data_IF_947296979694
#
_entry.id   IF_947296979694
#
_cell.length_a   1.000
_cell.length_b   1.000
_cell.length_c   1.000
_cell.angle_alpha   90.00
_cell.angle_beta   90.00
_cell.angle_gamma   90.00
#
_symmetry.space_group_name_H-M   'P 1'
#
loop_
_entity.id
_entity.type
_entity.pdbx_description
1 polymer ?
#
# COMPACT_ATOMS: atom_id res chain seq x y z
N UNK A 1 -10.26 -24.50 -10.74
CA UNK A 1 -10.22 -23.19 -10.76
C UNK A 1 -11.23 -23.04 -9.11
N UNK A 2 -10.13 -22.28 -8.42
CA UNK A 2 -10.38 -21.90 -7.19
C UNK A 2 -10.55 -20.28 -7.23
N UNK A 3 -12.03 -19.96 -7.15
CA UNK A 3 -12.25 -18.54 -7.24
C UNK A 3 -11.79 -18.38 -5.65
N UNK A 4 -10.99 -17.07 -5.31
CA UNK A 4 -10.58 -16.47 -4.37
C UNK A 4 -11.92 -14.93 -4.20
N UNK A 5 -12.59 -15.03 -3.33
CA UNK A 5 -13.45 -14.27 -2.55
C UNK A 5 -12.41 -13.12 -1.96
N UNK A 6 -13.18 -11.63 -1.92
CA UNK A 6 -12.44 -10.69 -0.78
C UNK A 6 -12.21 -10.57 0.57
N UNK A 7 -13.65 -11.42 1.00
CA UNK A 7 -13.64 -12.01 2.66
C UNK A 7 -12.17 -12.97 2.27
N UNK A 8 -11.68 -13.83 1.21
CA UNK A 8 -10.32 -14.87 1.38
C UNK A 8 -8.87 -14.00 1.37
N UNK A 9 -9.15 -12.56 0.59
CA UNK A 9 -8.07 -11.81 0.64
C UNK A 9 -7.80 -11.11 2.33
N UNK A 10 -8.88 -10.53 3.12
CA UNK A 10 -8.68 -10.01 4.37
C UNK A 10 -8.43 -11.06 5.09
N UNK A 11 -8.80 -12.84 5.12
CA UNK A 11 -8.85 -13.80 5.90
C UNK A 11 -6.71 -14.14 6.02
N UNK A 12 -6.43 -13.87 4.74
CA UNK A 12 -5.07 -13.86 4.58
C UNK A 12 -4.10 -13.02 5.01
N UNK A 13 -4.67 -11.84 4.93
CA UNK A 13 -3.54 -10.74 5.07
C UNK A 13 -4.11 -10.25 6.76
N UNK A 14 -4.92 -10.88 7.46
CA UNK A 14 -5.14 -10.89 9.21
C UNK A 14 -4.03 -10.83 9.65
N UNK A 15 -3.72 -9.84 10.96
CA UNK A 15 -2.69 -9.73 11.55
C UNK A 15 -1.40 -10.09 10.61
N UNK A 16 -1.27 -9.03 9.63
CA UNK A 16 -0.39 -8.97 8.68
C UNK A 16 0.75 -7.53 8.42
N UNK A 17 1.43 -7.66 8.25
CA UNK A 17 2.06 -6.30 7.55
C UNK A 17 2.61 -6.29 6.44
N UNK A 18 1.93 -5.40 5.63
CA UNK A 18 1.87 -5.91 4.00
C UNK A 18 2.63 -4.13 3.90
N UNK A 19 3.51 -4.92 2.64
CA UNK A 19 4.37 -3.61 2.13
C UNK A 19 3.77 -4.09 0.57
N UNK A 20 3.74 -2.66 0.13
CA UNK A 20 3.40 -2.18 -1.47
C UNK A 20 4.22 -1.43 -2.21
N UNK A 21 4.83 -1.92 -2.73
CA UNK A 21 5.98 -1.39 -3.41
C UNK A 21 5.52 -1.11 -5.12
N UNK A 22 5.50 0.09 -5.90
CA UNK A 22 5.06 0.23 -7.29
C UNK A 22 5.14 1.46 -7.52
N UNK A 23 4.59 2.07 -9.25
CA UNK A 23 4.63 3.56 -9.74
C UNK A 23 3.19 3.62 -9.84
N UNK A 24 2.25 2.70 -8.88
CA UNK A 24 0.84 3.01 -8.82
C UNK A 24 0.24 3.10 -7.47
N UNK A 25 -0.59 4.03 -7.07
CA UNK A 25 -1.00 4.04 -5.66
C UNK A 25 -2.81 3.61 -5.85
N UNK A 26 -2.68 2.92 -7.14
CA UNK A 26 -4.12 2.27 -7.29
C UNK A 26 -4.11 1.26 -6.65
N UNK A 27 -3.76 0.06 -7.19
CA UNK A 27 -3.65 -1.09 -6.01
C UNK A 27 -3.60 -0.87 -4.52
N UNK A 28 -2.78 -0.51 -4.28
CA UNK A 28 -3.07 -0.03 -2.44
C UNK A 28 -4.38 0.20 -2.16
N UNK A 29 -4.48 1.34 -2.84
CA UNK A 29 -5.87 1.91 -2.30
C UNK A 29 -7.15 0.78 -2.26
N UNK A 30 -6.89 -0.28 -3.84
CA UNK A 30 -8.02 -0.83 -3.59
C UNK A 30 -8.33 -1.95 -2.46
N UNK A 31 -6.41 -2.39 -1.76
CA UNK A 31 -6.09 -3.28 -0.89
C UNK A 31 -6.95 -2.48 0.26
N UNK A 32 -6.76 -1.40 0.81
CA UNK A 32 -7.14 -0.77 1.38
C UNK A 32 -8.71 -0.67 2.02
N UNK A 33 -9.36 -0.33 0.57
CA UNK A 33 -10.95 -1.07 0.55
C UNK A 33 -11.09 -2.44 1.12
N UNK A 34 -10.36 -2.95 0.35
CA UNK A 34 -10.85 -5.05 0.63
C UNK A 34 -11.11 -4.99 2.07
N UNK A 35 -9.39 -4.44 2.71
CA UNK A 35 -9.31 -4.76 4.15
C UNK A 35 -10.25 -4.25 4.78
N UNK A 36 -10.77 -3.01 4.66
CA UNK A 36 -12.55 -2.60 6.03
C UNK A 36 -13.60 -2.97 4.93
N UNK A 37 -13.73 -3.14 4.28
CA UNK A 37 -15.24 -3.56 3.54
C UNK A 37 -15.70 -4.69 2.94
N UNK A 38 -14.63 -5.45 2.40
CA UNK A 38 -14.47 -6.68 1.02
C UNK A 38 -15.28 -5.64 -0.41
N UNK A 39 -14.99 -4.33 -0.37
CA UNK A 39 -15.19 -3.59 -1.65
C UNK A 39 -14.20 -3.62 -2.80
N UNK A 40 -14.01 -3.17 -4.02
CA UNK A 40 -13.27 -2.44 -4.90
C UNK A 40 -13.85 -0.96 -5.00
N UNK A 41 -12.82 -0.05 -5.33
CA UNK A 41 -13.26 1.32 -5.40
C UNK A 41 -14.16 1.25 -6.71
N UNK A 42 -15.37 2.73 -6.74
CA UNK A 42 -16.50 2.89 -7.39
C UNK A 42 -15.82 3.10 -8.41
N UNK A 43 -15.72 3.39 -9.87
CA UNK A 43 -15.51 4.45 -10.96
C UNK A 43 -15.29 5.85 -10.57
N UNK A 44 -15.97 6.57 -9.67
CA UNK A 44 -16.15 8.02 -9.31
C UNK A 44 -14.85 8.15 -8.61
N UNK A 45 -14.43 7.24 -8.01
CA UNK A 45 -13.11 7.38 -7.16
C UNK A 45 -12.23 6.78 -7.69
N UNK A 46 -12.24 6.03 -8.69
CA UNK A 46 -10.93 6.03 -9.88
C UNK A 46 -10.95 7.78 -11.03
N UNK A 47 -11.80 7.99 -10.33
CA UNK A 47 -11.70 9.62 -11.68
C UNK A 47 -10.89 10.72 -10.74
N UNK A 48 -10.90 10.21 -9.17
CA UNK A 48 -10.11 11.11 -8.28
C UNK A 48 -8.91 11.02 -8.45
N UNK A 49 -8.08 12.62 -8.78
CA UNK A 49 -6.59 12.09 -8.58
C UNK A 49 -6.06 12.23 -7.38
N UNK A 50 -5.17 11.92 -6.65
CA UNK A 50 -4.30 12.32 -5.34
C UNK A 50 -4.64 13.11 -4.45
N UNK A 51 -6.02 12.40 -3.77
CA UNK A 51 -6.49 13.02 -2.54
C UNK A 51 -5.77 12.94 -1.84
N UNK A 52 -4.98 13.87 -0.05
CA UNK A 52 -4.16 13.83 1.08
C UNK A 52 -4.47 12.83 1.50
N UNK A 53 -6.03 12.49 1.50
CA UNK A 53 -6.64 10.52 2.42
C UNK A 53 -6.99 10.46 1.50
N UNK A 54 -7.21 8.45 1.99
CA UNK A 54 -8.21 7.90 1.03
C UNK A 54 -8.66 6.44 2.04
N UNK A 55 -9.84 6.33 1.87
CA UNK A 55 -10.29 5.49 3.12
C UNK A 55 -9.66 5.04 4.51
N UNK A 56 -9.41 6.12 5.11
CA UNK A 56 -8.37 6.37 6.61
C UNK A 56 -7.35 5.63 6.24
N UNK A 57 -6.61 5.74 5.06
CA UNK A 57 -5.24 5.85 5.11
C UNK A 57 -4.50 7.48 5.56
N UNK A 58 -3.59 7.22 5.47
CA UNK A 58 -2.86 8.67 6.19
C UNK A 58 -1.42 8.84 4.85
N UNK A 59 -1.24 9.70 4.59
CA UNK A 59 -0.26 9.76 4.23
C UNK A 59 0.93 10.49 4.68
N UNK A 60 2.31 9.89 4.87
CA UNK A 60 3.29 9.65 5.61
C UNK A 60 4.52 10.43 5.02
N UNK A 61 5.21 10.00 4.47
CA UNK A 61 6.05 11.04 3.91
C UNK A 61 5.71 11.23 2.20
N UNK A 62 5.69 12.85 2.17
CA UNK A 62 5.46 12.98 0.34
C UNK A 62 6.89 13.91 0.18
N UNK A 63 7.50 13.73 -1.00
CA UNK A 63 8.75 14.21 -1.57
C UNK A 63 8.22 14.59 -2.64
N UNK A 64 7.76 16.23 -3.19
CA UNK A 64 7.33 16.30 -4.02
C UNK A 64 8.48 16.66 -5.38
N UNK A 65 9.74 16.61 -5.20
CA UNK A 65 10.63 16.70 -6.30
C UNK A 65 10.86 15.85 -7.08
N UNK A 66 12.43 15.68 -7.28
CA UNK A 66 12.83 14.91 -8.69
C UNK A 66 13.71 13.43 -7.92
N UNK A 67 13.75 13.18 -6.66
CA UNK A 67 12.82 12.20 -6.53
C UNK A 67 11.31 12.06 -6.48
N UNK A 68 10.46 11.84 -6.56
CA UNK A 68 8.87 12.12 -6.41
C UNK A 68 8.65 10.60 -5.19
N UNK A 69 8.52 10.83 -3.79
CA UNK A 69 7.98 10.19 -2.92
C UNK A 69 6.42 9.86 -2.16
N UNK A 70 5.59 9.15 -2.31
CA UNK A 70 4.49 9.19 -1.42
C UNK A 70 4.65 7.80 -0.93
N UNK A 71 4.43 8.40 0.60
CA UNK A 71 4.61 7.16 1.20
C UNK A 71 3.03 7.20 2.01
N UNK A 72 2.03 5.85 2.10
CA UNK A 72 0.92 5.98 2.38
C UNK A 72 1.21 4.67 3.79
N UNK A 73 0.20 5.07 4.54
CA UNK A 73 0.29 4.29 5.94
C UNK A 73 -1.89 3.80 6.18
N UNK A 74 -1.86 2.36 5.78
CA UNK A 74 -3.11 2.48 6.70
C UNK A 74 -3.10 1.19 7.79
N UNK A 75 -3.43 1.57 8.75
CA UNK A 75 -3.42 0.96 10.19
C UNK A 75 -4.71 0.28 10.40
N UNK A 76 -4.73 -0.24 11.10
CA UNK A 76 -5.84 -1.38 12.19
C UNK A 76 -5.60 -1.78 12.98
N UNK A 77 -6.15 -2.50 14.36
CA UNK A 77 -5.54 -3.34 15.08
C UNK A 77 -5.13 -4.88 14.64
N UNK A 78 -5.84 -4.76 13.04
CA UNK A 78 -5.13 -6.21 12.43
C UNK A 78 -4.82 -6.29 11.36
N UNK A 79 -4.36 -5.09 11.09
CA UNK A 79 -3.68 -4.58 9.48
C UNK A 79 -2.95 -3.48 9.40
N UNK A 80 -1.76 -3.69 8.68
CA UNK A 80 -0.81 -2.57 8.97
C UNK A 80 -0.26 -2.82 6.93
N UNK A 81 -0.59 -1.63 6.34
CA UNK A 81 -0.41 -1.54 5.01
C UNK A 81 0.87 -0.47 5.09
N UNK A 82 1.75 -0.29 4.12
CA UNK A 82 2.38 0.85 3.95
C UNK A 82 2.65 0.59 2.64
N UNK A 83 2.64 1.63 1.91
CA UNK A 83 2.48 1.66 0.39
C UNK A 83 3.46 2.67 0.03
N UNK A 84 4.51 2.39 -0.72
CA UNK A 84 5.58 3.31 -1.23
C UNK A 84 5.56 3.14 -2.85
N UNK A 85 5.17 4.65 -3.13
CA UNK A 85 4.98 5.22 -4.60
C UNK A 85 6.60 5.14 -4.73
N UNK A 86 6.84 4.17 -6.15
CA UNK A 86 8.39 4.38 -6.50
C UNK A 86 8.75 4.83 -8.23
N UNK A 87 8.80 5.73 -8.48
CA UNK A 87 9.05 6.28 -10.12
C UNK A 87 10.70 5.06 -10.53
N UNK A 88 11.29 4.40 -10.02
CA UNK A 88 12.33 3.31 -10.25
C UNK A 88 12.83 2.25 -9.02
N UNK A 89 13.08 1.43 -9.55
CA UNK A 89 13.52 -0.26 -8.27
C UNK A 89 15.13 0.17 -7.63
N UNK A 90 15.64 0.45 -8.75
CA UNK A 90 16.83 0.59 -8.50
C UNK A 90 17.65 2.31 -8.24
N UNK A 91 17.38 2.47 -6.99
CA UNK A 91 17.26 3.93 -6.40
C UNK A 91 17.80 3.57 -5.27
N UNK A 92 18.71 4.44 -4.48
CA UNK A 92 18.99 4.58 -3.34
C UNK A 92 18.37 4.75 -2.16
N UNK A 93 16.89 5.20 -2.76
CA UNK A 93 15.57 5.13 -1.88
C UNK A 93 14.76 4.37 -0.92
N UNK A 94 15.11 2.98 -2.65
CA UNK A 94 14.82 1.62 -2.71
C UNK A 94 15.48 1.10 -1.46
N UNK A 95 17.21 1.16 -1.40
CA UNK A 95 17.64 0.31 -0.54
C UNK A 95 17.59 0.97 0.72
N UNK A 96 17.86 2.66 1.31
CA UNK A 96 17.09 2.86 2.17
C UNK A 96 16.63 2.26 2.71
N UNK A 97 15.06 2.45 2.34
CA UNK A 97 13.80 1.28 2.26
C UNK A 97 13.97 0.19 3.01
N UNK A 98 14.78 -0.54 2.00
CA UNK A 98 15.03 -2.25 2.36
C UNK A 98 16.09 -1.95 3.77
N UNK A 99 17.14 -1.08 3.80
CA UNK A 99 17.39 -1.53 4.88
C UNK A 99 17.13 -0.95 6.50
N UNK A 100 15.52 0.05 6.04
CA UNK A 100 14.73 -0.18 7.35
C UNK A 100 13.97 -1.46 7.27
N UNK A 101 13.59 -2.10 6.92
CA UNK A 101 13.46 -3.00 7.07
C UNK A 101 13.57 -4.04 7.54
N UNK A 102 15.20 -4.28 7.36
CA UNK A 102 16.13 -5.53 7.84
C UNK A 102 16.36 -4.72 9.44
N UNK A 103 16.37 -3.43 9.97
CA UNK A 103 16.51 -2.62 11.62
C UNK A 103 15.07 -2.73 11.80
N UNK A 104 14.09 -2.97 11.13
CA UNK A 104 12.86 -2.73 11.57
C UNK A 104 11.70 -3.62 11.81
N UNK A 105 10.74 -3.58 11.94
CA UNK A 105 9.64 -4.58 11.74
C UNK A 105 9.52 -5.39 10.04
N UNK A 106 10.00 -6.23 9.56
CA UNK A 106 9.94 -7.13 8.40
C UNK A 106 8.42 -7.52 7.98
N UNK A 107 7.93 -6.98 6.69
CA UNK A 107 7.06 -7.60 5.95
C UNK A 107 6.60 -9.13 6.64
N UNK A 108 5.56 -9.29 6.12
CA UNK A 108 4.87 -10.47 6.21
C UNK A 108 4.85 -10.92 4.66
N UNK A 109 4.34 -9.69 3.76
CA UNK A 109 4.11 -9.63 2.53
C UNK A 109 4.47 -8.43 2.15
N UNK A 110 4.94 -9.05 0.26
CA UNK A 110 5.73 -7.44 -0.48
C UNK A 110 4.86 -7.93 -1.56
N UNK A 111 4.34 -6.67 -1.71
CA UNK A 111 3.50 -6.83 -3.35
C UNK A 111 4.32 -5.71 -4.09
N UNK A 112 5.05 -6.23 -4.96
CA UNK A 112 5.66 -5.68 -6.28
C UNK A 112 5.03 -5.39 -7.34
N UNK A 113 4.79 -4.51 -8.39
CA UNK A 113 4.48 -4.07 -9.70
C UNK A 113 5.44 -4.10 -10.24
#
# INVERSE_FOLDING_TARGET
MKLFSLADVWRLLHNKYVVALGDSILYSKDLVKILQNHEFRTENQLKGKGGMSFANDTLGDLHNGIPYREVRHYRTDHHLVQSYFLTCVSSEYVESMLADFEQGPQPDVVIIN
#
